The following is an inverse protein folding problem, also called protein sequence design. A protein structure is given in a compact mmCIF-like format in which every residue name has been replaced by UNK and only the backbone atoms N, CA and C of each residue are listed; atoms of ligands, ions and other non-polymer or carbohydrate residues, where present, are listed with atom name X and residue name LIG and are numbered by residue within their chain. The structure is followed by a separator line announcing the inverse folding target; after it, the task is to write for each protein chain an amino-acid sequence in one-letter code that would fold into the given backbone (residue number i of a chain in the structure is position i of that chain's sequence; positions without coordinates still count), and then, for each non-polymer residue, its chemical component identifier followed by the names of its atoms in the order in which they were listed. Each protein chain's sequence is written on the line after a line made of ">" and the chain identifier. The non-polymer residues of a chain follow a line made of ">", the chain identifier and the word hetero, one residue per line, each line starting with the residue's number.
data_IF_416939022954
#
_entry.id   IF_416939022954
#
_cell.length_a   1.000
_cell.length_b   1.000
_cell.length_c   1.000
_cell.angle_alpha   90.00
_cell.angle_beta   90.00
_cell.angle_gamma   90.00
#
_symmetry.space_group_name_H-M   'P 1'
#
loop_
_entity.id
_entity.type
_entity.pdbx_description
1 polymer ?
#
# COMPACT_ATOMS: atom_id res chain seq x y z
N UNK A 1 7.72 -2.79 -14.55
CA UNK A 1 7.65 -1.39 -14.18
C UNK A 1 7.75 -0.93 -12.93
N UNK A 2 8.29 0.38 -12.75
CA UNK A 2 9.53 1.14 -11.90
C UNK A 2 8.72 1.16 -10.73
N UNK A 3 9.37 0.94 -9.56
CA UNK A 3 8.26 0.81 -8.42
C UNK A 3 8.83 2.80 -7.94
N UNK A 4 8.00 3.20 -7.53
CA UNK A 4 7.65 4.37 -6.88
C UNK A 4 8.31 4.71 -5.59
N UNK A 5 8.24 3.26 -4.90
CA UNK A 5 8.48 3.37 -3.47
C UNK A 5 9.83 3.63 -3.29
N UNK A 6 10.15 4.13 -2.27
CA UNK A 6 12.13 4.40 -1.93
C UNK A 6 12.32 3.36 -1.10
N UNK A 7 12.83 2.54 -2.06
CA UNK A 7 13.60 1.29 -1.27
C UNK A 7 14.32 1.37 0.12
N UNK A 8 15.18 2.25 0.54
CA UNK A 8 15.65 2.66 1.85
C UNK A 8 14.95 2.34 2.82
N UNK A 9 13.13 3.48 2.44
CA UNK A 9 12.42 3.37 3.39
C UNK A 9 11.58 1.89 3.49
N UNK A 10 11.68 1.49 2.57
CA UNK A 10 11.17 -0.35 2.67
C UNK A 10 11.95 -1.21 3.87
N UNK A 11 13.36 -0.86 3.19
CA UNK A 11 14.49 -1.76 4.32
C UNK A 11 14.39 -1.25 5.68
N UNK A 12 13.43 -0.26 6.10
CA UNK A 12 13.98 0.19 7.07
C UNK A 12 12.88 -0.40 7.80
N UNK A 13 11.49 -0.26 7.61
CA UNK A 13 10.71 -0.71 8.36
C UNK A 13 10.39 -2.61 8.24
N UNK A 14 11.46 -3.10 7.42
CA UNK A 14 11.44 -4.33 7.35
C UNK A 14 12.49 -4.58 8.70
N UNK A 15 13.79 -3.90 8.31
CA UNK A 15 14.52 -3.90 9.71
C UNK A 15 13.87 -4.13 10.92
N UNK A 16 12.59 -2.93 11.00
CA UNK A 16 11.91 -2.21 12.21
C UNK A 16 11.01 -3.27 12.59
N UNK A 17 10.58 -4.83 11.75
CA UNK A 17 9.61 -5.49 11.90
C UNK A 17 10.44 -7.05 12.06
N UNK A 18 11.91 -6.67 12.30
CA UNK A 18 12.28 -8.45 12.43
C UNK A 18 13.55 -8.98 11.49
N UNK A 19 13.54 -8.06 10.16
CA UNK A 19 14.29 -8.34 9.62
C UNK A 19 15.94 -8.22 9.64
N UNK A 20 16.93 -8.61 9.53
CA UNK A 20 18.40 -8.54 10.03
C UNK A 20 19.18 -7.97 9.00
N UNK A 21 19.07 -8.57 7.85
CA UNK A 21 19.20 -8.08 6.62
C UNK A 21 17.98 -8.20 5.86
N UNK A 22 17.88 -7.36 4.70
CA UNK A 22 17.44 -7.45 3.37
C UNK A 22 18.14 -7.40 2.39
N UNK A 23 18.13 -8.40 1.44
CA UNK A 23 18.80 -8.22 0.32
C UNK A 23 17.81 -7.47 -0.70
N UNK A 24 18.71 -7.00 -1.87
CA UNK A 24 18.30 -6.08 -2.54
C UNK A 24 17.28 -6.06 -3.70
N UNK A 25 16.92 -7.70 -4.07
CA UNK A 25 16.14 -8.11 -4.82
C UNK A 25 14.91 -8.24 -3.99
N UNK A 26 15.24 -8.73 -2.91
CA UNK A 26 14.02 -8.89 -1.76
C UNK A 26 13.08 -7.60 -1.22
N UNK A 27 13.99 -6.47 -1.28
CA UNK A 27 13.75 -5.51 -0.64
C UNK A 27 12.60 -5.02 -2.16
N UNK A 28 13.27 -4.81 -3.32
CA UNK A 28 12.50 -5.01 -4.20
C UNK A 28 11.26 -5.21 -4.41
N UNK A 29 10.96 -6.75 -4.33
CA UNK A 29 9.99 -7.61 -4.38
C UNK A 29 8.67 -7.63 -2.94
N UNK A 30 9.67 -6.89 -2.05
CA UNK A 30 8.64 -6.00 -1.13
C UNK A 30 7.72 -4.57 -1.29
N UNK A 31 8.50 -4.03 -2.05
CA UNK A 31 8.19 -3.04 -2.39
C UNK A 31 7.16 -2.93 -3.61
N UNK A 32 7.19 -3.54 -4.78
CA UNK A 32 6.52 -4.01 -5.80
C UNK A 32 5.02 -4.58 -5.11
N UNK A 33 5.45 -5.77 -4.19
CA UNK A 33 4.18 -6.00 -3.45
C UNK A 33 3.16 -4.73 -2.70
N UNK A 34 4.56 -3.92 -2.28
CA UNK A 34 3.69 -2.94 -1.50
C UNK A 34 2.74 -1.95 -2.06
N UNK A 35 3.49 -1.75 -3.55
CA UNK A 35 2.48 -0.76 -4.63
C UNK A 35 1.89 -1.42 -4.90
N UNK A 36 1.42 -2.55 -5.40
CA UNK A 36 0.10 -3.07 -5.78
C UNK A 36 -0.67 -3.40 -4.78
N UNK A 37 -0.79 -3.37 -3.77
CA UNK A 37 -1.77 -3.32 -2.43
C UNK A 37 -2.32 -1.40 -2.27
N UNK A 38 -1.37 -0.78 -2.54
CA UNK A 38 -1.80 1.00 -2.23
C UNK A 38 -2.57 0.75 -3.51
N UNK A 39 -2.08 0.25 -5.19
CA UNK A 39 -3.10 0.42 -6.15
C UNK A 39 -4.66 -0.66 -6.00
N UNK A 40 -4.54 -1.48 -5.52
CA UNK A 40 -5.70 -2.00 -4.59
C UNK A 40 -6.64 -1.24 -3.67
N UNK A 41 -6.21 -0.36 -2.66
CA UNK A 41 -6.55 -0.06 -1.77
C UNK A 41 -7.11 1.24 -2.15
N UNK A 42 -6.82 1.76 -3.38
CA UNK A 42 -7.03 3.16 -3.76
C UNK A 42 -8.03 3.26 -4.70
N UNK A 43 -8.04 1.77 -5.80
CA UNK A 43 -9.24 1.48 -6.65
C UNK A 43 -10.33 1.33 -5.76
N UNK A 44 -10.38 0.91 -4.52
CA UNK A 44 -11.67 0.29 -3.60
C UNK A 44 -12.00 1.64 -3.12
N UNK A 45 -11.04 2.54 -2.28
CA UNK A 45 -11.38 3.71 -1.82
C UNK A 45 -12.11 4.61 -2.52
N UNK A 46 -11.86 4.57 -3.73
CA UNK A 46 -12.20 5.02 -5.10
C UNK A 46 -13.77 5.20 -5.05
N UNK A 47 -14.18 4.31 -4.78
CA UNK A 47 -15.64 3.58 -5.17
C UNK A 47 -16.48 4.28 -4.15
N UNK A 48 -15.97 4.09 -2.53
CA UNK A 48 -16.64 4.52 -1.86
C UNK A 48 -16.80 6.25 -1.99
N UNK A 49 -15.78 6.91 -2.35
CA UNK A 49 -15.64 8.05 -2.85
C UNK A 49 -16.75 8.50 -3.39
N UNK A 50 -16.64 8.05 -4.63
CA UNK A 50 -17.59 8.57 -5.91
C UNK A 50 -19.13 8.14 -5.17
N UNK A 51 -19.38 6.88 -4.46
CA UNK A 51 -20.57 6.98 -4.07
C UNK A 51 -21.04 8.04 -3.29
N UNK A 52 -20.41 8.37 -2.53
CA UNK A 52 -20.70 9.74 -1.19
C UNK A 52 -20.44 11.08 -2.59
N UNK A 53 -19.86 11.08 -3.21
CA UNK A 53 -20.58 12.08 -4.57
C UNK A 53 -19.30 12.86 -4.54
N UNK A 54 -18.11 12.12 -3.89
CA UNK A 54 -16.72 12.84 -4.07
C UNK A 54 -15.60 12.40 -4.74
N UNK A 55 -15.05 13.44 -4.89
CA UNK A 55 -13.63 13.39 -5.96
C UNK A 55 -12.44 12.91 -4.83
N UNK A 56 -12.67 13.72 -3.47
CA UNK A 56 -11.17 13.08 -2.77
C UNK A 56 -11.45 12.00 -2.09
N UNK A 57 -10.15 11.19 -1.78
CA UNK A 57 -10.65 10.07 -1.14
C UNK A 57 -10.69 10.32 0.90
N UNK A 58 -10.91 10.27 1.46
CA UNK A 58 -10.58 10.54 2.50
C UNK A 58 -11.12 9.28 3.65
N UNK A 59 -10.09 9.36 4.73
CA UNK A 59 -9.81 8.13 5.79
C UNK A 59 -11.07 7.21 5.93
N UNK A 60 -12.09 7.69 6.34
CA UNK A 60 -13.41 6.56 6.04
C UNK A 60 -13.07 6.05 4.88
N UNK A 61 -13.20 6.37 3.64
CA UNK A 61 -13.09 5.61 2.36
C UNK A 61 -11.96 4.58 2.74
N UNK A 62 -10.74 4.79 3.15
CA UNK A 62 -9.61 4.43 3.22
C UNK A 62 -10.08 3.02 4.15
N UNK A 63 -10.83 3.06 5.42
CA UNK A 63 -11.02 2.35 6.19
C UNK A 63 -11.61 0.91 5.97
N UNK A 64 -13.15 1.72 5.07
CA UNK A 64 -14.02 1.00 4.41
C UNK A 64 -13.50 -0.13 3.21
N UNK A 65 -12.02 0.47 2.29
CA UNK A 65 -11.63 -0.09 1.81
C UNK A 65 -10.73 -1.55 2.33
N UNK A 66 -9.65 -1.22 3.35
CA UNK A 66 -8.88 -1.62 4.03
C UNK A 66 -9.84 -3.15 4.28
N UNK A 67 -11.33 -2.76 5.21
CA UNK A 67 -12.07 -4.07 5.47
C UNK A 67 -12.90 -5.09 4.72
N UNK A 68 -12.91 -4.40 3.58
CA UNK A 68 -13.17 -4.85 2.12
C UNK A 68 -12.50 -5.97 1.98
N UNK A 69 -10.84 -5.48 1.76
CA UNK A 69 -9.82 -6.54 1.53
C UNK A 69 -9.47 -7.37 2.22
N UNK A 70 -9.59 -6.93 3.48
CA UNK A 70 -8.99 -7.98 4.36
C UNK A 70 -9.90 -9.00 4.86
N UNK A 71 -10.89 -9.43 4.18
CA UNK A 71 -11.89 -10.37 4.59
C UNK A 71 -11.78 -11.94 3.83
#
# INVERSE_FOLDING_TARGET
>A
MANDLPIAAVVRIAKNNGAERVGSDAAQAIADASQEYIAELTREASKYAKHAGRKTIKKEDVDLAVNELNI
#
